data_IF_937317552223
#
_entry.id   IF_937317552223
#
_cell.length_a   1.000
_cell.length_b   1.000
_cell.length_c   1.000
_cell.angle_alpha   90.00
_cell.angle_beta   90.00
_cell.angle_gamma   90.00
#
_symmetry.space_group_name_H-M   'P 1'
#
loop_
_entity.id
_entity.type
_entity.pdbx_description
1 polymer ?
#
# COMPACT_ATOMS: atom_id res chain seq x y z
N UNK A 1 -6.05 -30.15 -9.77
CA UNK A 1 -6.98 -29.22 -8.68
C UNK A 1 -6.15 -27.81 -9.05
N UNK A 2 -6.35 -26.52 -9.13
CA UNK A 2 -5.85 -24.80 -9.52
C UNK A 2 -6.01 -24.70 -7.49
N UNK A 3 -5.40 -23.42 -7.52
CA UNK A 3 -5.68 -22.58 -6.55
C UNK A 3 -6.99 -22.30 -6.99
N UNK A 4 -7.06 -22.00 -4.89
CA UNK A 4 -8.88 -21.61 -4.76
C UNK A 4 -8.81 -19.83 -4.63
N UNK A 5 -9.62 -19.65 -4.19
CA UNK A 5 -10.09 -18.18 -4.16
C UNK A 5 -9.33 -17.85 -2.59
N UNK A 6 -9.42 -18.96 -2.08
CA UNK A 6 -9.31 -19.72 -0.23
C UNK A 6 -7.76 -19.10 0.21
N UNK A 7 -6.98 -19.85 -1.27
CA UNK A 7 -5.43 -19.68 -1.32
C UNK A 7 -4.98 -18.49 -1.59
N UNK A 8 -5.43 -17.94 -2.32
CA UNK A 8 -4.86 -16.20 -2.75
C UNK A 8 -5.44 -15.46 -1.44
N UNK A 9 -6.51 -15.68 -1.04
CA UNK A 9 -6.78 -15.26 0.47
C UNK A 9 -5.57 -15.08 1.52
N UNK A 10 -5.42 -16.41 1.61
CA UNK A 10 -4.55 -16.87 2.87
C UNK A 10 -2.92 -16.53 2.48
N UNK A 11 -2.36 -16.33 0.85
CA UNK A 11 -1.40 -15.93 0.88
C UNK A 11 -1.12 -14.54 1.45
N UNK A 12 -2.69 -13.47 0.45
CA UNK A 12 -2.08 -12.22 1.15
C UNK A 12 -2.82 -11.53 2.68
N UNK A 13 -3.14 -12.44 3.56
CA UNK A 13 -3.12 -12.60 5.14
C UNK A 13 -1.90 -12.88 5.84
N UNK A 14 -1.23 -13.64 5.32
CA UNK A 14 -0.27 -14.78 6.17
C UNK A 14 0.61 -13.75 6.64
N UNK A 15 0.86 -13.65 8.13
CA UNK A 15 1.74 -12.82 8.69
C UNK A 15 3.13 -13.10 8.52
N UNK A 16 3.30 -14.39 8.19
CA UNK A 16 4.86 -14.90 8.22
C UNK A 16 5.17 -14.39 6.04
N UNK A 17 4.25 -13.89 5.67
CA UNK A 17 4.65 -13.35 4.43
C UNK A 17 5.02 -11.69 4.43
N UNK A 18 5.98 -11.46 3.85
CA UNK A 18 6.75 -10.01 3.81
C UNK A 18 5.79 -9.14 3.33
N UNK A 19 4.89 -9.98 1.90
CA UNK A 19 4.42 -9.09 1.26
C UNK A 19 2.86 -8.43 2.31
N UNK A 20 2.56 -9.20 2.84
CA UNK A 20 1.31 -8.56 4.13
C UNK A 20 1.97 -7.67 4.67
N UNK A 21 3.04 -7.30 5.11
CA UNK A 21 3.42 -6.21 5.95
C UNK A 21 3.69 -4.99 5.20
N UNK A 22 4.44 -5.14 4.17
CA UNK A 22 4.77 -3.99 2.98
C UNK A 22 3.19 -3.42 2.92
N UNK A 23 2.15 -4.30 2.65
CA UNK A 23 0.96 -3.95 2.60
C UNK A 23 0.14 -2.69 3.36
N UNK A 24 0.93 -3.74 4.92
CA UNK A 24 0.42 -2.92 5.69
C UNK A 24 1.12 -1.23 6.13
N UNK A 25 2.18 -1.63 5.64
CA UNK A 25 2.73 -0.39 5.79
C UNK A 25 2.25 1.07 4.69
N UNK A 26 2.20 0.32 3.77
CA UNK A 26 1.77 1.32 2.19
C UNK A 26 0.47 1.68 2.70
N UNK A 27 -0.14 0.65 3.43
CA UNK A 27 -1.66 1.64 3.51
C UNK A 27 -1.82 2.32 4.95
N UNK A 28 -0.50 2.07 5.50
CA UNK A 28 -0.11 3.52 7.12
C UNK A 28 0.28 4.56 6.23
N UNK A 29 1.15 4.51 5.12
CA UNK A 29 1.28 5.86 4.83
C UNK A 29 0.41 6.53 3.76
N UNK A 30 -0.33 5.69 3.60
CA UNK A 30 -1.58 6.62 2.56
C UNK A 30 -3.01 6.80 3.46
N UNK A 31 -3.12 6.51 4.93
CA UNK A 31 -3.63 7.37 5.58
C UNK A 31 -3.19 8.19 7.02
N UNK A 32 -1.79 8.07 6.62
CA UNK A 32 -0.89 9.25 7.71
C UNK A 32 -0.74 10.75 7.25
N UNK A 33 -1.76 11.63 7.34
CA UNK A 33 -1.33 13.11 7.11
C UNK A 33 0.22 13.67 7.25
N UNK A 34 0.75 13.18 8.26
CA UNK A 34 2.16 13.26 8.90
C UNK A 34 3.28 12.97 8.00
N UNK A 35 2.52 11.65 7.08
CA UNK A 35 3.81 10.90 5.69
C UNK A 35 3.67 11.86 4.80
N UNK A 36 5.43 12.18 4.55
CA UNK A 36 5.83 12.90 3.11
C UNK A 36 4.98 12.37 2.10
N UNK A 37 5.05 11.30 1.60
CA UNK A 37 4.09 10.54 0.45
C UNK A 37 2.66 10.67 0.55
N UNK A 38 1.80 10.69 1.52
CA UNK A 38 0.58 11.42 1.51
C UNK A 38 0.26 12.43 1.06
N UNK A 39 1.09 13.53 1.64
CA UNK A 39 1.29 14.68 1.05
C UNK A 39 0.94 14.99 -0.58
N UNK A 40 1.48 14.21 -1.22
CA UNK A 40 1.49 14.35 -2.60
C UNK A 40 3.04 15.30 -3.02
N UNK A 41 2.65 14.82 -4.26
CA UNK A 41 3.82 16.37 -5.23
C UNK A 41 3.23 17.45 -5.33
N UNK A 42 2.46 17.80 -3.77
CA UNK A 42 1.89 19.34 -4.03
C UNK A 42 2.82 20.61 -4.02
N UNK A 43 3.63 20.53 -4.99
CA UNK A 43 4.57 21.62 -5.47
C UNK A 43 4.41 21.45 -7.03
N UNK A 44 3.81 20.54 -7.42
CA UNK A 44 4.17 20.80 -9.06
C UNK A 44 2.66 20.65 -9.68
N UNK A 45 1.80 21.71 -9.43
CA UNK A 45 0.81 22.46 -10.50
C UNK A 45 0.81 23.89 -10.60
N UNK A 46 2.07 24.36 -10.11
CA UNK A 46 2.18 26.50 -10.25
C UNK A 46 2.74 27.05 -10.99
N UNK A 47 3.38 26.06 -12.54
CA UNK A 47 4.44 26.33 -13.53
C UNK A 47 3.61 26.07 -14.45
N UNK A 48 2.50 26.41 -15.15
CA UNK A 48 1.95 26.06 -16.37
C UNK A 48 1.08 27.61 -16.94
N UNK A 49 2.03 28.55 -16.94
CA UNK A 49 1.73 29.84 -18.10
C UNK A 49 2.23 29.24 -19.40
#
# INVERSE_FOLDING_TARGET
MGRTPNDDRSDSMNPNNDAYWDSMDNHANQLNPNNERYQGDDEIDDDKE
#
